data_IF_774426965796
#
_entry.id   IF_774426965796
#
_cell.length_a   1.000
_cell.length_b   1.000
_cell.length_c   1.000
_cell.angle_alpha   90.00
_cell.angle_beta   90.00
_cell.angle_gamma   90.00
#
_symmetry.space_group_name_H-M   'P 1'
#
loop_
_entity.id
_entity.type
_entity.pdbx_description
1 polymer ?
#
# COMPACT_ATOMS: atom_id res chain seq x y z
N UNK A 1 10.76 -7.71 26.53
CA UNK A 1 11.10 -6.28 27.04
C UNK A 1 11.69 -5.65 25.82
N UNK A 2 11.49 -5.28 24.82
CA UNK A 2 12.70 -4.46 23.67
C UNK A 2 11.92 -3.93 22.47
N UNK A 3 10.13 -4.30 22.47
CA UNK A 3 9.64 -3.47 21.63
C UNK A 3 9.71 -2.17 21.47
N UNK A 4 9.86 -1.35 22.82
CA UNK A 4 9.77 0.05 22.63
C UNK A 4 11.28 1.09 22.20
N UNK A 5 12.27 0.43 22.50
CA UNK A 5 13.37 1.55 22.71
C UNK A 5 13.51 2.16 21.27
N UNK A 6 13.93 3.24 21.56
CA UNK A 6 14.74 3.84 20.36
C UNK A 6 15.80 3.44 19.65
N UNK A 7 16.01 3.16 18.43
CA UNK A 7 17.23 2.78 17.49
C UNK A 7 18.60 3.06 18.51
N UNK A 8 18.83 4.08 18.83
CA UNK A 8 19.84 4.10 19.55
C UNK A 8 19.57 3.49 21.00
N UNK A 9 18.94 3.37 21.83
CA UNK A 9 18.95 3.07 23.07
C UNK A 9 19.19 1.33 22.10
N UNK A 10 18.45 1.33 21.42
CA UNK A 10 18.96 -0.62 21.34
C UNK A 10 20.42 -1.03 20.66
N UNK A 11 20.87 -0.03 20.02
CA UNK A 11 22.64 0.00 19.77
C UNK A 11 23.54 0.39 20.96
N UNK A 12 22.45 0.86 21.79
CA UNK A 12 23.63 1.26 23.07
C UNK A 12 23.72 0.00 23.67
N UNK A 13 22.31 -0.85 23.88
CA UNK A 13 22.61 -1.97 24.94
C UNK A 13 23.35 -2.95 24.35
N UNK A 14 23.51 -3.17 23.11
CA UNK A 14 24.24 -3.81 21.91
C UNK A 14 25.49 -3.84 22.58
N UNK A 15 25.94 -2.66 22.38
CA UNK A 15 27.59 -2.17 22.73
C UNK A 15 27.99 -2.54 24.05
N UNK A 16 27.13 -2.46 24.94
CA UNK A 16 27.00 -3.07 26.34
C UNK A 16 26.98 -4.29 26.70
N UNK A 17 26.71 -5.20 25.67
CA UNK A 17 26.50 -6.61 26.03
C UNK A 17 27.96 -7.04 25.33
N UNK A 18 28.65 -6.31 24.78
CA UNK A 18 30.57 -6.58 24.08
C UNK A 18 30.23 -6.56 22.78
N UNK A 19 29.31 -6.08 21.92
CA UNK A 19 29.15 -6.56 20.76
C UNK A 19 30.13 -5.17 20.14
N UNK A 20 30.98 -5.72 19.19
CA UNK A 20 31.62 -4.60 18.55
C UNK A 20 31.21 -4.33 17.46
N UNK A 21 31.03 -2.43 17.68
CA UNK A 21 30.09 -1.91 16.48
C UNK A 21 31.08 -2.07 14.87
N UNK A 22 30.77 -2.19 14.15
CA UNK A 22 31.00 -2.91 12.76
C UNK A 22 30.96 -1.90 12.12
N UNK A 23 31.78 -0.61 11.79
CA UNK A 23 31.70 0.45 10.86
C UNK A 23 31.08 0.14 9.56
N UNK A 24 30.23 1.04 8.80
CA UNK A 24 29.79 0.52 7.20
C UNK A 24 31.16 0.22 6.12
N UNK A 25 32.26 0.52 6.49
CA UNK A 25 33.70 0.10 5.96
C UNK A 25 34.01 -1.09 6.38
N UNK A 26 33.64 -1.77 7.22
CA UNK A 26 34.28 -2.61 7.89
C UNK A 26 33.13 -3.70 7.52
N UNK A 27 32.17 -3.39 7.47
CA UNK A 27 30.64 -4.45 7.01
C UNK A 27 31.10 -4.51 5.46
N UNK A 28 31.48 -3.25 4.43
CA UNK A 28 31.67 -3.74 3.20
C UNK A 28 32.96 -4.33 3.26
N UNK A 29 33.93 -4.34 3.76
CA UNK A 29 34.75 -5.54 3.67
C UNK A 29 34.20 -7.05 4.08
N UNK A 30 33.87 -7.28 4.97
CA UNK A 30 33.53 -8.51 5.11
C UNK A 30 32.41 -8.87 4.17
N UNK A 31 31.52 -8.11 3.47
CA UNK A 31 31.13 -8.74 2.48
C UNK A 31 31.49 -9.00 1.11
N UNK A 32 32.41 -8.02 0.75
CA UNK A 32 33.55 -8.92 -0.41
C UNK A 32 34.55 -9.71 -0.15
N UNK A 33 34.84 -10.16 0.92
CA UNK A 33 35.84 -10.81 1.17
C UNK A 33 35.13 -12.21 1.89
N UNK A 34 33.92 -12.55 1.95
CA UNK A 34 33.01 -13.60 2.21
C UNK A 34 33.01 -14.64 1.11
N UNK A 35 33.13 -15.19 1.36
CA UNK A 35 33.73 -16.71 0.80
C UNK A 35 32.95 -17.71 1.41
N UNK A 36 31.28 -17.73 0.50
CA UNK A 36 30.40 -19.28 1.19
C UNK A 36 30.89 -20.51 1.33
N UNK A 37 30.62 -21.23 2.35
CA UNK A 37 31.15 -21.95 2.54
C UNK A 37 30.60 -23.16 1.23
N UNK A 38 30.74 -24.57 1.02
CA UNK A 38 30.08 -24.93 0.36
C UNK A 38 28.59 -25.98 0.71
N UNK A 39 28.64 -25.78 1.64
CA UNK A 39 27.03 -26.11 2.14
C UNK A 39 25.86 -25.06 2.27
N UNK A 40 26.37 -23.84 2.55
CA UNK A 40 25.97 -22.63 2.69
C UNK A 40 25.52 -21.97 0.48
N UNK A 41 26.79 -22.42 -0.09
CA UNK A 41 26.41 -22.31 -1.55
C UNK A 41 25.66 -23.19 -2.33
N UNK A 42 25.26 -24.35 -1.88
CA UNK A 42 24.66 -25.53 -2.11
C UNK A 42 23.10 -25.26 -1.50
N UNK A 43 22.90 -24.30 -0.02
CA UNK A 43 21.44 -23.82 -0.03
C UNK A 43 21.16 -22.88 -0.27
N UNK A 44 22.20 -22.00 -1.03
CA UNK A 44 21.52 -20.42 -1.85
C UNK A 44 21.17 -20.82 -3.58
N UNK A 45 21.82 -21.73 -3.65
CA UNK A 45 21.50 -22.55 -5.16
C UNK A 45 20.47 -23.44 -5.24
N UNK A 46 19.93 -23.88 -4.53
CA UNK A 46 18.93 -24.51 -4.29
C UNK A 46 17.42 -23.61 -3.78
N UNK A 47 18.21 -22.30 -3.32
CA UNK A 47 16.83 -21.52 -3.25
C UNK A 47 16.67 -20.89 -4.43
N UNK A 48 17.58 -20.48 -4.93
CA UNK A 48 17.97 -19.62 -6.22
C UNK A 48 16.96 -20.38 -7.72
N UNK A 49 17.09 -21.51 -7.59
CA UNK A 49 16.68 -22.55 -8.61
C UNK A 49 15.32 -22.71 -8.05
N UNK A 50 14.93 -23.01 -7.01
CA UNK A 50 13.18 -22.70 -6.08
C UNK A 50 12.75 -21.42 -6.54
N UNK A 51 13.44 -20.07 -7.00
CA UNK A 51 12.47 -19.35 -7.23
C UNK A 51 12.86 -19.13 -8.94
N UNK A 52 13.56 -19.57 -9.16
CA UNK A 52 13.73 -18.96 -10.48
C UNK A 52 12.52 -20.09 -11.35
N UNK A 53 12.50 -21.40 -10.97
CA UNK A 53 11.24 -22.80 -11.24
C UNK A 53 9.89 -22.12 -10.85
N UNK A 54 9.70 -21.34 -9.46
CA UNK A 54 8.47 -20.76 -9.47
C UNK A 54 8.43 -19.40 -10.40
N UNK A 55 9.30 -18.50 -11.11
CA UNK A 55 8.89 -17.50 -12.25
C UNK A 55 8.82 -17.82 -12.94
N UNK A 56 9.50 -19.11 -13.59
CA UNK A 56 9.53 -20.01 -15.00
C UNK A 56 8.07 -20.79 -15.66
N UNK A 57 7.54 -21.00 -14.32
CA UNK A 57 5.82 -21.53 -14.07
C UNK A 57 4.84 -20.40 -14.51
N UNK A 58 5.22 -18.90 -13.86
CA UNK A 58 4.78 -17.64 -14.03
C UNK A 58 4.49 -17.07 -15.49
N UNK A 59 4.64 -17.83 -16.28
CA UNK A 59 4.69 -17.20 -17.48
C UNK A 59 3.73 -16.65 -19.02
N UNK A 60 2.45 -16.99 -17.75
CA UNK A 60 1.30 -16.27 -18.32
C UNK A 60 1.02 -14.53 -18.28
N UNK A 61 2.30 -14.41 -18.00
CA UNK A 61 1.74 -12.52 -17.31
C UNK A 61 2.68 -11.61 -17.72
N UNK A 62 2.79 -11.98 -19.37
CA UNK A 62 3.39 -10.80 -20.32
C UNK A 62 3.01 -9.34 -20.44
N UNK A 63 1.66 -9.28 -19.68
CA UNK A 63 1.22 -7.30 -20.20
C UNK A 63 1.19 -7.45 -18.37
N UNK A 64 1.26 -7.48 -17.35
CA UNK A 64 1.14 -6.87 -15.97
C UNK A 64 3.13 -6.37 -16.10
N UNK A 65 4.09 -7.27 -16.22
CA UNK A 65 5.38 -7.49 -16.13
C UNK A 65 5.83 -5.58 -16.83
N UNK A 66 5.38 -5.12 -18.05
CA UNK A 66 5.49 -3.61 -18.68
C UNK A 66 4.94 -2.26 -17.94
N UNK A 67 3.68 -2.66 -17.67
CA UNK A 67 2.70 -1.88 -16.97
C UNK A 67 3.67 -1.75 -15.96
N UNK A 68 4.62 -2.16 -15.15
CA UNK A 68 4.72 -2.48 -14.05
C UNK A 68 6.45 -2.26 -13.70
N UNK A 69 7.21 -1.81 -14.85
CA UNK A 69 8.32 -1.70 -15.76
C UNK A 69 8.19 -0.14 -15.36
N UNK A 70 7.11 0.27 -16.25
CA UNK A 70 6.48 2.10 -16.37
C UNK A 70 6.75 2.34 -14.50
N UNK A 71 5.70 1.84 -13.89
CA UNK A 71 5.36 2.09 -12.54
C UNK A 71 6.58 2.35 -11.46
N UNK A 72 7.89 1.54 -11.68
CA UNK A 72 8.63 1.21 -10.81
C UNK A 72 10.04 2.18 -11.46
N UNK A 73 9.84 2.98 -12.18
CA UNK A 73 10.27 3.85 -13.14
C UNK A 73 10.86 5.04 -12.30
N UNK A 74 11.86 5.71 -11.77
CA UNK A 74 11.79 6.87 -10.65
C UNK A 74 11.32 8.01 -11.15
N UNK A 75 10.98 8.70 -12.37
CA UNK A 75 9.95 9.27 -12.79
C UNK A 75 8.49 9.31 -12.78
N UNK A 76 8.16 7.93 -13.18
CA UNK A 76 6.78 8.00 -12.83
C UNK A 76 6.61 7.53 -11.17
N UNK A 77 7.26 6.99 -10.13
CA UNK A 77 6.95 7.48 -8.83
C UNK A 77 6.87 8.81 -8.21
N UNK A 78 8.07 9.59 -9.07
CA UNK A 78 7.47 10.71 -8.34
C UNK A 78 6.28 11.27 -8.93
N UNK A 79 5.58 11.46 -10.46
CA UNK A 79 4.52 12.06 -10.54
C UNK A 79 3.34 11.03 -10.18
N UNK A 80 3.66 9.92 -9.40
CA UNK A 80 2.28 9.26 -9.15
C UNK A 80 1.78 9.77 -7.50
N UNK A 81 2.99 9.91 -6.33
CA UNK A 81 3.66 10.38 -5.13
C UNK A 81 3.01 12.01 -5.26
N UNK A 82 3.78 12.50 -6.30
CA UNK A 82 2.78 14.19 -6.33
C UNK A 82 1.29 14.13 -6.59
N UNK A 83 0.84 13.05 -7.47
CA UNK A 83 -0.40 13.28 -7.57
C UNK A 83 -1.45 12.62 -6.98
N UNK A 84 -0.84 11.77 -5.89
CA UNK A 84 -1.33 11.17 -4.09
C UNK A 84 -1.67 12.24 -3.95
N UNK A 85 -0.31 13.39 -3.27
CA UNK A 85 0.10 14.09 -2.55
C UNK A 85 -1.44 15.62 -2.62
N UNK A 86 -1.56 15.77 -3.76
CA UNK A 86 -2.79 16.95 -4.06
C UNK A 86 -3.95 16.08 -3.80
N UNK A 87 -4.06 15.17 -4.16
CA UNK A 87 -5.01 14.87 -4.44
C UNK A 87 -6.14 14.14 -2.92
N UNK A 88 -5.12 13.81 -1.90
CA UNK A 88 -5.12 13.52 -0.79
C UNK A 88 -5.43 14.79 -0.16
N UNK A 89 -4.49 16.25 -0.36
CA UNK A 89 -4.95 17.15 -0.16
C UNK A 89 -6.32 17.88 -0.40
N UNK A 90 -6.91 18.18 -1.57
CA UNK A 90 -7.91 18.33 -2.21
C UNK A 90 -8.92 17.52 -1.17
N UNK A 91 -8.72 15.86 -1.09
CA UNK A 91 -10.35 15.17 -0.52
C UNK A 91 -10.21 15.62 1.03
N UNK A 92 -8.82 16.06 1.67
CA UNK A 92 -9.31 16.81 2.99
C UNK A 92 -9.82 17.81 2.97
N UNK A 93 -9.43 18.69 2.17
CA UNK A 93 -10.17 19.79 2.31
C UNK A 93 -11.83 20.13 2.05
N UNK A 94 -12.08 19.07 0.72
CA UNK A 94 -13.54 19.12 1.24
C UNK A 94 -13.97 18.11 2.14
N UNK A 95 -13.46 17.36 2.84
CA UNK A 95 -14.29 16.74 3.74
C UNK A 95 -13.83 17.67 5.20
N UNK A 96 -13.56 18.86 5.52
CA UNK A 96 -13.37 19.90 6.39
C UNK A 96 -14.53 20.84 5.80
N UNK A 97 -14.76 20.93 4.68
CA UNK A 97 -16.05 21.92 3.82
C UNK A 97 -17.24 21.43 4.13
N UNK A 98 -17.18 20.00 4.02
CA UNK A 98 -18.54 19.33 3.79
C UNK A 98 -19.05 18.32 4.80
N UNK A 99 -18.70 18.77 6.49
CA UNK A 99 -19.16 18.04 7.30
C UNK A 99 -20.84 17.46 7.67
N UNK A 100 -21.04 16.20 7.60
CA UNK A 100 -22.13 15.77 7.98
C UNK A 100 -22.67 16.32 9.43
N UNK A 101 -24.07 17.13 9.02
CA UNK A 101 -24.50 17.17 10.62
C UNK A 101 -24.70 16.18 11.79
N UNK A 102 -24.09 16.12 12.57
CA UNK A 102 -24.84 14.78 13.81
C UNK A 102 -26.16 15.08 14.13
N UNK A 103 -26.70 13.36 14.59
CA UNK A 103 -27.72 13.74 15.31
C UNK A 103 -29.36 13.44 14.17
N UNK A 104 -28.93 12.59 12.99
CA UNK A 104 -29.55 12.76 12.03
C UNK A 104 -30.28 11.31 11.71
N UNK A 105 -31.18 11.43 11.42
CA UNK A 105 -31.95 10.05 10.95
C UNK A 105 -31.66 9.37 9.96
N UNK A 106 -30.69 7.89 9.91
CA UNK A 106 -29.85 7.39 8.47
C UNK A 106 -31.21 7.32 7.52
N UNK A 107 -32.17 7.11 7.61
CA UNK A 107 -33.41 7.05 6.61
C UNK A 107 -34.09 8.05 6.34
N UNK A 108 -33.56 9.57 6.84
CA UNK A 108 -34.17 10.69 6.28
C UNK A 108 -33.91 10.81 5.07
N UNK A 109 -34.73 11.64 4.10
CA UNK A 109 -34.44 11.94 2.21
C UNK A 109 -33.87 13.07 2.45
N UNK A 110 -32.79 13.44 2.21
CA UNK A 110 -32.00 14.81 1.76
C UNK A 110 -31.92 14.93 0.09
N UNK A 111 -32.49 15.56 -0.80
CA UNK A 111 -32.23 15.91 -1.98
C UNK A 111 -30.93 16.99 -2.02
N UNK A 112 -31.06 17.67 -1.08
CA UNK A 112 -30.23 19.13 -0.95
C UNK A 112 -28.39 18.14 -1.24
N UNK A 113 -28.21 16.84 -0.36
CA UNK A 113 -26.91 16.48 0.35
C UNK A 113 -26.62 15.49 -1.44
N UNK A 114 -27.28 15.26 -1.97
CA UNK A 114 -27.13 14.51 -3.57
C UNK A 114 -25.71 15.05 -4.74
N UNK A 115 -25.75 16.69 -4.08
CA UNK A 115 -24.16 16.81 -4.81
C UNK A 115 -23.05 16.58 -4.42
N UNK A 116 -22.94 16.40 -2.83
CA UNK A 116 -22.21 15.98 -1.94
C UNK A 116 -21.91 14.97 -1.94
N UNK A 117 -22.42 13.49 -1.90
CA UNK A 117 -22.01 12.59 -2.19
C UNK A 117 -21.84 12.04 -3.83
N UNK A 118 -21.99 12.73 -4.68
CA UNK A 118 -21.59 12.52 -5.63
C UNK A 118 -19.58 13.77 -5.79
N UNK A 119 -19.75 14.17 -5.35
CA UNK A 119 -18.38 14.54 -5.22
C UNK A 119 -17.60 13.67 -4.21
N UNK A 120 -18.06 13.53 -3.52
CA UNK A 120 -17.38 12.20 -2.28
C UNK A 120 -17.27 10.94 -3.06
N UNK A 121 -18.14 10.69 -3.81
CA UNK A 121 -17.75 9.46 -4.66
C UNK A 121 -16.67 9.62 -5.87
N UNK A 122 -16.93 10.64 -6.45
CA UNK A 122 -15.77 11.23 -7.38
C UNK A 122 -14.09 10.85 -7.07
N UNK A 123 -14.12 11.65 -5.76
CA UNK A 123 -13.21 11.54 -5.38
C UNK A 123 -12.77 9.88 -4.58
N UNK A 124 -13.37 9.39 -4.22
CA UNK A 124 -13.46 7.78 -3.93
C UNK A 124 -12.71 7.36 -5.11
N UNK A 125 -13.35 7.30 -6.15
CA UNK A 125 -12.73 6.75 -7.67
C UNK A 125 -11.36 7.12 -7.59
N UNK A 126 -11.21 8.40 -7.69
CA UNK A 126 -9.43 8.94 -8.04
C UNK A 126 -8.84 8.17 -6.51
N UNK A 127 -9.54 8.50 -5.59
CA UNK A 127 -7.72 7.92 -4.28
C UNK A 127 -8.16 6.31 -4.92
N UNK A 128 -9.08 5.26 -4.85
CA UNK A 128 -9.15 3.96 -5.05
C UNK A 128 -8.29 3.20 -6.27
N UNK A 129 -8.23 4.44 -7.61
CA UNK A 129 -7.62 4.46 -8.47
C UNK A 129 -5.86 4.36 -8.16
N UNK A 130 -5.57 5.52 -7.31
CA UNK A 130 -4.06 5.87 -6.47
C UNK A 130 -3.58 4.65 -5.57
N UNK A 131 -4.64 3.91 -4.61
CA UNK A 131 -4.53 3.08 -4.32
C UNK A 131 -4.14 1.38 -4.73
N UNK A 132 -4.81 1.60 -5.77
CA UNK A 132 -4.67 0.21 -6.32
C UNK A 132 -3.56 0.27 -7.86
N UNK A 133 -3.07 1.47 -8.23
CA UNK A 133 -1.66 1.95 -8.79
C UNK A 133 -0.54 1.86 -7.58
N UNK A 134 -0.58 2.14 -6.56
CA UNK A 134 0.26 2.12 -5.36
C UNK A 134 0.42 0.65 -4.89
N UNK A 135 -0.57 0.20 -5.26
CA UNK A 135 -0.68 -1.55 -4.81
C UNK A 135 -0.09 -2.17 -5.43
N UNK A 136 -0.27 -2.31 -6.92
CA UNK A 136 0.37 -3.37 -7.82
C UNK A 136 1.74 -2.47 -8.09
N UNK A 137 2.52 -1.32 -7.38
CA UNK A 137 3.31 -1.08 -7.61
C UNK A 137 4.66 -1.71 -6.74
N UNK A 138 3.56 -1.84 -5.83
CA UNK A 138 4.44 -2.54 -4.28
C UNK A 138 4.47 -4.05 -4.26
N UNK A 139 3.35 -4.88 -5.14
CA UNK A 139 3.37 -6.06 -5.21
C UNK A 139 4.90 -6.26 -6.53
N UNK A 140 5.50 -5.67 -7.40
CA UNK A 140 6.24 -5.82 -7.97
C UNK A 140 7.62 -5.49 -7.52
N UNK A 141 7.80 -4.82 -6.42
CA UNK A 141 9.13 -4.53 -6.16
C UNK A 141 9.51 -5.13 -4.78
N UNK A 142 8.78 -6.37 -4.91
CA UNK A 142 9.20 -7.55 -3.45
C UNK A 142 8.80 -7.05 -2.40
N UNK A 143 7.94 -6.42 -2.19
CA UNK A 143 8.02 -5.60 -0.48
C UNK A 143 6.39 -6.43 0.29
N UNK A 144 6.20 -7.51 -0.39
CA UNK A 144 4.93 -7.82 0.86
C UNK A 144 6.09 -8.96 0.98
N UNK A 145 6.58 -8.42 2.34
CA UNK A 145 7.24 -10.30 2.88
C UNK A 145 5.45 -10.15 4.36
N UNK A 146 4.90 -11.02 3.56
CA UNK A 146 4.10 -11.36 4.62
C UNK A 146 4.03 -12.09 5.79
N UNK A 147 3.28 -11.66 7.27
CA UNK A 147 3.25 -12.31 8.59
C UNK A 147 2.02 -12.84 8.59
N UNK A 148 1.08 -13.01 7.76
CA UNK A 148 -0.29 -13.32 7.94
C UNK A 148 -0.24 -14.94 6.89
N UNK A 149 -0.55 -15.87 7.83
CA UNK A 149 -0.71 -17.09 6.90
C UNK A 149 -1.87 -17.78 6.27
N UNK A 150 -3.22 -16.52 6.41
CA UNK A 150 -4.28 -16.63 5.48
C UNK A 150 -4.27 -15.92 4.21
N UNK A 151 -3.29 -15.14 4.11
CA UNK A 151 -3.37 -14.20 2.87
C UNK A 151 -2.66 -15.17 2.05
N UNK A 152 -1.17 -15.77 2.53
CA UNK A 152 -0.68 -16.42 1.48
C UNK A 152 -1.55 -17.23 0.74
N UNK A 153 -2.32 -17.70 1.14
CA UNK A 153 -3.62 -19.11 0.62
C UNK A 153 -4.57 -17.90 -1.40
N UNK A 154 -4.34 -16.69 -0.77
CA UNK A 154 -4.81 -15.85 -2.00
C UNK A 154 -3.90 -15.04 -2.40
N UNK A 155 -2.90 -14.77 -1.90
CA UNK A 155 -1.68 -14.47 -3.10
C UNK A 155 -0.93 -15.13 -4.18
N UNK A 156 -1.30 -16.41 -4.56
CA UNK A 156 -0.95 -17.17 -5.55
C UNK A 156 -1.77 -16.23 -6.85
N UNK A 157 -2.22 -15.42 -6.58
CA UNK A 157 -2.76 -14.85 -7.72
C UNK A 157 -2.75 -13.15 -7.45
N UNK A 158 -1.78 -11.87 -8.07
CA UNK A 158 -2.40 -10.60 -7.32
C UNK A 158 -3.60 -10.37 -8.25
N UNK A 159 -3.75 -10.79 -9.29
CA UNK A 159 -4.66 -10.50 -10.55
C UNK A 159 -5.95 -10.75 -9.61
N UNK A 160 -6.54 -11.85 -8.73
CA UNK A 160 -7.37 -12.52 -7.98
C UNK A 160 -7.31 -11.03 -6.86
N UNK A 161 -6.83 -10.74 -6.10
CA UNK A 161 -6.47 -9.62 -5.11
C UNK A 161 -7.31 -8.44 -5.76
N UNK A 162 -6.62 -8.25 -7.27
CA UNK A 162 -7.10 -6.58 -8.12
C UNK A 162 -8.29 -7.04 -8.17
N UNK A 163 -8.83 -7.90 -8.88
CA UNK A 163 -10.25 -7.94 -9.34
C UNK A 163 -11.40 -7.58 -7.75
N UNK A 164 -11.00 -8.85 -6.71
CA UNK A 164 -11.73 -8.51 -5.70
C UNK A 164 -11.90 -6.82 -5.14
N UNK A 165 -10.75 -6.41 -4.86
CA UNK A 165 -10.89 -5.23 -5.08
C UNK A 165 -11.09 -4.14 -5.30
N UNK A 166 -11.28 -4.39 -7.11
CA UNK A 166 -12.23 -3.33 -7.92
C UNK A 166 -13.43 -3.95 -8.22
N UNK A 167 -13.57 -4.83 -7.80
CA UNK A 167 -15.29 -5.39 -7.38
C UNK A 167 -16.37 -4.95 -6.13
N UNK A 168 -14.91 -5.25 -5.12
CA UNK A 168 -15.82 -4.86 -3.76
C UNK A 168 -15.47 -3.11 -4.30
N UNK A 169 -15.27 -2.27 -4.32
CA UNK A 169 -14.75 -0.78 -4.53
C UNK A 169 -16.15 -0.55 -5.56
N UNK A 170 -16.24 -1.31 -6.37
CA UNK A 170 -17.26 -0.86 -7.31
C UNK A 170 -18.80 -0.98 -6.59
N UNK A 171 -18.81 -2.31 -5.92
CA UNK A 171 -20.21 -2.18 -5.40
C UNK A 171 -20.10 -1.48 -4.14
N UNK A 172 -19.24 -0.77 -3.44
CA UNK A 172 -19.43 -0.43 -2.27
C UNK A 172 -19.97 1.20 -3.43
N UNK A 173 -19.22 1.72 -4.07
CA UNK A 173 -19.72 2.42 -5.11
C UNK A 173 -20.86 3.08 -5.86
N UNK A 174 -21.66 1.66 -6.04
CA UNK A 174 -22.78 1.70 -6.78
C UNK A 174 -23.95 1.92 -5.64
N UNK A 175 -23.48 1.02 -4.88
CA UNK A 175 -24.71 1.11 -3.03
C UNK A 175 -24.65 2.24 -2.82
N UNK A 176 -23.59 3.25 -2.78
CA UNK A 176 -24.27 4.79 -2.41
C UNK A 176 -24.48 5.71 -3.40
N UNK A 177 -24.69 5.32 -5.26
CA UNK A 177 -25.13 6.07 -5.70
C UNK A 177 -26.72 5.66 -5.76
N UNK A 178 -26.91 4.22 -5.44
CA UNK A 178 -28.77 3.93 -5.47
C UNK A 178 -28.81 4.52 -4.13
N UNK A 179 -28.47 4.26 -3.41
CA UNK A 179 -28.66 5.21 -1.93
C UNK A 179 -28.18 7.12 -1.94
N UNK A 180 -27.73 7.66 -2.72
CA UNK A 180 -27.71 8.90 -2.59
C UNK A 180 -28.58 9.99 -1.99
N UNK A 181 -29.79 9.52 -2.00
CA UNK A 181 -30.98 10.22 -1.75
C UNK A 181 -31.16 10.34 -0.10
N UNK A 182 -30.75 9.19 0.34
CA UNK A 182 -30.45 9.09 2.09
C UNK A 182 -29.44 9.94 2.69
N UNK A 183 -29.22 10.57 4.04
CA UNK A 183 -28.59 11.19 4.67
C UNK A 183 -27.38 9.90 5.20
N UNK A 184 -27.59 8.58 5.11
CA UNK A 184 -27.05 7.51 5.76
C UNK A 184 -25.96 7.28 4.65
N UNK A 185 -26.36 7.99 3.14
CA UNK A 185 -25.32 7.11 2.18
C UNK A 185 -24.31 9.00 2.66
N UNK A 186 -24.94 9.48 2.47
CA UNK A 186 -23.76 10.93 2.64
C UNK A 186 -22.92 11.15 3.68
N UNK A 187 -23.45 10.30 4.81
CA UNK A 187 -22.25 10.43 6.30
C UNK A 187 -21.36 9.04 5.85
N UNK A 188 -22.02 7.92 5.14
CA UNK A 188 -21.36 6.55 4.86
C UNK A 188 -19.87 7.25 3.72
N UNK A 189 -20.32 8.01 2.17
CA UNK A 189 -19.44 8.57 1.59
C UNK A 189 -18.45 9.41 2.39
N UNK A 190 -18.86 10.13 3.32
CA UNK A 190 -18.19 11.15 3.77
C UNK A 190 -16.94 10.58 4.73
N UNK A 191 -17.85 9.19 5.57
CA UNK A 191 -16.34 8.55 6.03
C UNK A 191 -15.61 7.70 5.02
N UNK A 192 -16.12 7.23 4.27
CA UNK A 192 -15.52 6.25 3.22
C UNK A 192 -14.43 7.44 2.39
N UNK A 193 -14.61 8.02 2.09
CA UNK A 193 -13.78 9.11 1.34
C UNK A 193 -12.64 9.59 2.76
N UNK A 194 -13.24 9.52 3.65
CA UNK A 194 -11.55 9.72 4.76
C UNK A 194 -10.88 8.44 5.14
N UNK A 195 -11.49 7.58 5.39
CA UNK A 195 -10.81 6.62 5.22
C UNK A 195 -9.51 5.84 4.15
N UNK A 196 -10.20 5.96 3.13
CA UNK A 196 -9.46 6.30 1.63
C UNK A 196 -8.31 7.58 1.92
N UNK A 197 -8.51 8.62 2.14
CA UNK A 197 -7.95 10.02 2.58
C UNK A 197 -6.38 9.05 3.11
N UNK A 198 -6.57 8.78 4.63
CA UNK A 198 -5.88 8.05 5.77
C UNK A 198 -4.82 6.98 5.05
N UNK A 199 -5.53 6.04 3.90
CA UNK A 199 -4.73 5.09 3.41
C UNK A 199 -3.53 5.58 2.57
N UNK A 200 -4.01 6.46 1.89
CA UNK A 200 -3.38 7.64 0.73
C UNK A 200 -2.07 7.84 1.66
N UNK A 201 -2.23 8.71 2.67
CA UNK A 201 -1.25 9.12 3.87
C UNK A 201 -0.72 8.03 4.37
N UNK A 202 -1.13 6.51 4.32
CA UNK A 202 0.08 5.72 4.66
C UNK A 202 0.60 5.66 3.85
N UNK A 203 0.30 5.25 2.80
CA UNK A 203 1.35 4.80 1.33
C UNK A 203 2.62 5.82 0.92
N UNK A 204 1.78 7.58 1.45
CA UNK A 204 2.88 8.47 0.62
C UNK A 204 4.07 8.19 2.12
N UNK A 205 3.00 8.37 3.14
CA UNK A 205 4.68 7.59 4.16
C UNK A 205 5.54 6.74 4.20
N UNK A 206 4.92 5.26 3.74
CA UNK A 206 5.31 4.41 2.86
C UNK A 206 6.58 4.40 1.87
N UNK A 207 6.25 5.29 0.91
CA UNK A 207 7.39 5.65 -0.25
C UNK A 207 7.94 6.86 0.29
N UNK A 208 7.88 7.85 1.06
CA UNK A 208 8.78 8.73 1.46
C UNK A 208 9.89 7.92 2.09
N UNK A 209 9.94 6.90 2.89
CA UNK A 209 10.22 6.36 4.06
C UNK A 209 11.56 5.23 3.13
N UNK A 210 11.07 4.57 2.26
CA UNK A 210 11.55 3.32 1.25
C UNK A 210 12.07 4.02 0.04
N UNK A 211 11.96 5.45 -0.86
CA UNK A 211 11.70 5.23 -1.88
C UNK A 211 12.49 7.35 -1.73
N UNK A 212 13.23 7.50 -0.51
CA UNK A 212 13.76 8.55 -0.35
C UNK A 212 15.43 8.21 -0.10
#
# INVERSE_FOLDING_TARGET
MLGVASSDAKVQSLMEEGVPWIGSADWTRIVQDFKPTPELDKRVRTILENYESMVAGSQGVDQQSKLGGILVSKPASYVMTVTAMLLAAIATGNLLVHRPMGGVRWRERNRDGVGMVARNITLLCMLGGVDLLLTLAAQQAGGFLEVNPLSAAIIESPILLCTFKITAFAGACAILVMLRQYRGAQLASWWLCLVCTIVTFRWLTYNSLYLG
#
